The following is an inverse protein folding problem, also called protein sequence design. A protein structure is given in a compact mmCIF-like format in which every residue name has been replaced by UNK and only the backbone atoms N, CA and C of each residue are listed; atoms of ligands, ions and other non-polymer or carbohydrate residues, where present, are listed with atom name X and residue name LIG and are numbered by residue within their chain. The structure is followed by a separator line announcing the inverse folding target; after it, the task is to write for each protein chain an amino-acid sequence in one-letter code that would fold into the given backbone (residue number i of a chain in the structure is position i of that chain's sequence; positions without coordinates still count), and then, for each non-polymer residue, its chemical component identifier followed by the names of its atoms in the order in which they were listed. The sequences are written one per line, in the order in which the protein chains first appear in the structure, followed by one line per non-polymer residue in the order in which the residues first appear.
data_IF_310425132257
#
_entry.id   IF_310425132257
#
_cell.length_a   1.000
_cell.length_b   1.000
_cell.length_c   1.000
_cell.angle_alpha   90.00
_cell.angle_beta   90.00
_cell.angle_gamma   90.00
#
_symmetry.space_group_name_H-M   'P 1'
#
loop_
_entity.id
_entity.type
_entity.pdbx_description
1 polymer ?
#
# COMPACT_ATOMS: atom_id res chain seq x y z
N UNK A 1 -36.60 -11.13 -16.99
CA UNK A 1 -38.56 -11.13 -15.99
C UNK A 1 -38.75 -9.75 -15.32
N UNK A 2 -39.10 -9.54 -15.35
CA UNK A 2 -39.81 -8.22 -14.57
C UNK A 2 -40.58 -8.40 -13.64
N UNK A 3 -40.56 -8.09 -12.28
CA UNK A 3 -41.11 -8.05 -11.18
C UNK A 3 -42.55 -7.61 -11.17
N UNK A 4 -42.81 -6.17 -11.86
CA UNK A 4 -43.92 -5.45 -11.94
C UNK A 4 -43.73 -4.39 -13.08
N UNK A 5 -43.94 -4.23 -14.24
CA UNK A 5 -44.47 -3.33 -15.18
C UNK A 5 -45.92 -2.92 -15.21
N UNK A 6 -46.29 -1.39 -14.87
CA UNK A 6 -47.05 -0.15 -14.59
C UNK A 6 -47.52 0.18 -15.69
N UNK A 7 -48.51 0.61 -16.22
CA UNK A 7 -48.19 1.42 -17.22
C UNK A 7 -49.55 2.95 -16.55
N UNK A 8 -48.91 3.82 -16.34
CA UNK A 8 -49.78 5.07 -15.97
C UNK A 8 -50.57 6.37 -17.42
N UNK A 9 -51.33 6.52 -17.38
CA UNK A 9 -51.97 7.35 -18.22
C UNK A 9 -51.19 8.25 -19.09
N UNK A 10 -51.35 8.28 -20.18
CA UNK A 10 -50.31 9.54 -20.67
C UNK A 10 -49.20 8.96 -21.14
N UNK A 11 -48.91 7.43 -21.38
CA UNK A 11 -47.48 7.32 -22.04
C UNK A 11 -46.28 7.14 -20.58
N UNK A 12 -46.93 6.90 -19.90
CA UNK A 12 -45.97 6.39 -18.66
C UNK A 12 -45.90 5.32 -18.41
N UNK A 13 -44.35 4.75 -18.38
CA UNK A 13 -44.62 3.05 -17.91
C UNK A 13 -43.47 3.74 -16.25
N UNK A 14 -44.24 2.16 -15.17
CA UNK A 14 -43.30 2.59 -14.35
C UNK A 14 -42.56 1.05 -14.23
N UNK A 15 -41.16 0.66 -14.04
CA UNK A 15 -40.70 -0.84 -13.82
C UNK A 15 -40.21 -0.64 -12.35
N UNK A 16 -40.79 -1.91 -11.54
CA UNK A 16 -40.47 -1.70 -10.11
C UNK A 16 -39.69 -3.25 -10.22
N UNK A 17 -39.03 -3.05 -9.16
CA UNK A 17 -37.76 -4.28 -8.41
C UNK A 17 -37.63 -4.57 -7.05
N UNK A 18 -38.30 -5.68 -6.75
CA UNK A 18 -38.46 -5.39 -5.05
C UNK A 18 -37.03 -6.71 -4.06
N UNK A 19 -36.54 -5.50 -3.77
CA UNK A 19 -35.50 -5.87 -2.93
C UNK A 19 -35.25 -5.45 -1.06
N UNK A 20 -35.14 -7.42 -1.22
CA UNK A 20 -35.37 -7.58 0.25
C UNK A 20 -34.13 -8.04 1.37
N UNK A 21 -32.91 -7.22 0.50
CA UNK A 21 -32.08 -7.32 1.30
C UNK A 21 -31.68 -5.95 2.77
N UNK A 22 -30.79 -6.70 3.22
CA UNK A 22 -30.92 -5.65 4.50
C UNK A 22 -29.74 -4.54 4.67
N UNK A 23 -29.59 -4.09 3.39
CA UNK A 23 -28.60 -2.61 3.53
C UNK A 23 -29.28 -1.76 2.64
N UNK A 24 -29.32 -0.45 2.83
CA UNK A 24 -29.45 0.41 1.83
C UNK A 24 -28.62 0.51 0.63
N UNK A 25 -28.42 0.58 -0.15
CA UNK A 25 -27.17 1.19 -1.08
C UNK A 25 -27.50 2.82 -1.21
N UNK A 26 -25.75 3.46 -1.72
CA UNK A 26 -25.81 4.60 -1.29
C UNK A 26 -26.58 4.69 -3.31
N UNK A 27 -27.35 6.57 -3.35
CA UNK A 27 -28.04 6.61 -4.61
C UNK A 27 -26.89 6.29 -5.94
N UNK A 28 -25.58 7.05 -5.64
CA UNK A 28 -24.74 6.78 -6.64
C UNK A 28 -24.48 5.31 -7.19
N UNK A 29 -24.75 4.19 -6.58
CA UNK A 29 -24.71 2.56 -6.50
C UNK A 29 -25.72 2.21 -7.67
N UNK A 30 -26.88 3.14 -7.44
CA UNK A 30 -28.34 2.39 -8.02
C UNK A 30 -27.91 3.56 -9.59
N UNK A 31 -27.74 4.48 -9.44
CA UNK A 31 -27.59 5.37 -10.61
C UNK A 31 -26.70 4.40 -12.03
N UNK A 32 -25.72 3.91 -10.90
CA UNK A 32 -24.62 3.07 -11.77
C UNK A 32 -25.61 1.68 -12.60
N UNK A 33 -26.63 1.12 -12.12
CA UNK A 33 -26.98 -0.17 -11.90
C UNK A 33 -27.52 -0.33 -13.46
N UNK A 34 -27.55 -1.87 -13.58
CA UNK A 34 -28.01 -1.75 -15.45
C UNK A 34 -29.02 -2.36 -15.21
N UNK A 35 -29.69 -3.20 -14.05
CA UNK A 35 -30.77 -4.09 -14.49
C UNK A 35 -32.07 -3.45 -14.43
N UNK A 36 -32.39 -2.32 -14.14
CA UNK A 36 -33.84 -1.70 -14.38
C UNK A 36 -33.34 -0.72 -15.97
N UNK A 37 -32.40 -0.06 -15.85
CA UNK A 37 -32.12 0.36 -17.68
C UNK A 37 -32.34 -0.82 -18.18
N UNK A 38 -31.85 -1.99 -18.04
CA UNK A 38 -31.83 -2.84 -19.58
C UNK A 38 -33.18 -3.10 -19.64
N UNK A 39 -34.05 -3.18 -18.67
CA UNK A 39 -35.70 -3.55 -18.74
C UNK A 39 -36.58 -2.76 -19.90
N UNK A 40 -36.16 -0.86 -19.23
CA UNK A 40 -36.60 0.22 -19.82
C UNK A 40 -36.38 0.00 -21.30
N UNK A 41 -35.32 -0.28 -21.85
CA UNK A 41 -34.64 -0.39 -23.17
C UNK A 41 -35.70 -1.58 -23.66
N UNK A 42 -35.73 -2.42 -23.30
CA UNK A 42 -36.82 -3.46 -23.75
C UNK A 42 -38.35 -2.93 -23.79
N UNK A 43 -39.14 -2.91 -23.06
CA UNK A 43 -39.68 -1.03 -22.84
C UNK A 43 -40.45 -0.12 -23.85
N UNK A 44 -39.11 0.54 -24.18
CA UNK A 44 -39.75 1.09 -25.36
C UNK A 44 -39.65 0.56 -26.88
N UNK A 45 -39.08 -0.37 -26.98
CA UNK A 45 -39.03 -0.56 -28.44
C UNK A 45 -40.10 -1.51 -28.46
N UNK A 46 -40.70 -2.12 -27.26
CA UNK A 46 -41.88 -3.03 -27.14
C UNK A 46 -43.20 -2.29 -27.32
N UNK A 47 -43.33 -0.94 -27.25
CA UNK A 47 -44.48 0.02 -26.26
C UNK A 47 -43.82 1.66 -27.20
N UNK A 48 -44.34 1.98 -28.13
CA UNK A 48 -43.94 2.66 -28.92
C UNK A 48 -44.69 4.23 -28.17
N UNK A 49 -45.82 3.63 -27.66
CA UNK A 49 -46.16 4.99 -26.92
C UNK A 49 -45.58 5.33 -25.35
N UNK A 50 -44.47 4.74 -25.08
CA UNK A 50 -43.61 5.03 -23.92
C UNK A 50 -42.88 5.89 -24.02
N UNK A 51 -43.80 6.96 -23.46
CA UNK A 51 -43.18 8.63 -23.72
C UNK A 51 -41.99 8.63 -22.50
N UNK A 52 -42.18 8.11 -21.28
CA UNK A 52 -40.83 8.67 -19.99
C UNK A 52 -41.58 7.11 -19.57
N UNK A 53 -40.13 6.34 -18.70
CA UNK A 53 -40.08 5.67 -18.30
C UNK A 53 -39.14 5.80 -16.67
N UNK A 54 -40.25 5.64 -15.64
CA UNK A 54 -39.76 5.60 -13.95
C UNK A 54 -38.65 4.40 -13.64
N UNK A 55 -38.16 3.88 -13.38
CA UNK A 55 -37.27 2.88 -12.69
C UNK A 55 -37.62 3.34 -11.13
N UNK A 56 -37.62 2.30 -10.41
CA UNK A 56 -38.16 2.06 -8.94
C UNK A 56 -37.86 1.04 -8.31
N UNK A 57 -36.84 0.87 -7.55
CA UNK A 57 -36.43 0.02 -6.42
C UNK A 57 -37.16 0.29 -5.04
N UNK A 58 -37.57 -0.76 -4.86
CA UNK A 58 -38.56 -0.83 -3.63
C UNK A 58 -37.42 -1.91 -2.41
N UNK A 59 -36.99 -1.11 -1.42
CA UNK A 59 -36.45 -1.63 -0.13
C UNK A 59 -37.44 -2.15 1.13
N UNK A 60 -37.91 -3.12 0.62
CA UNK A 60 -38.58 -3.97 1.52
C UNK A 60 -38.41 -4.14 3.22
N UNK A 61 -37.27 -3.66 3.58
CA UNK A 61 -36.78 -4.17 4.75
C UNK A 61 -36.19 -2.81 5.64
N UNK A 62 -36.60 -1.93 4.56
CA UNK A 62 -36.23 -0.31 4.93
C UNK A 62 -37.52 0.02 4.37
N UNK A 63 -38.79 -0.02 4.29
CA UNK A 63 -40.06 0.54 3.45
C UNK A 63 -39.68 1.88 3.01
N UNK A 64 -38.84 2.08 2.19
CA UNK A 64 -38.06 2.79 0.95
C UNK A 64 -38.08 2.80 -0.19
N UNK A 65 -38.78 3.61 -1.04
CA UNK A 65 -38.39 3.57 -2.76
C UNK A 65 -37.18 4.17 -3.55
N UNK A 66 -36.55 4.37 -4.04
CA UNK A 66 -35.99 4.78 -4.82
C UNK A 66 -36.42 4.82 -6.15
N UNK A 67 -36.59 6.12 -6.63
CA UNK A 67 -37.03 6.42 -8.15
C UNK A 67 -35.70 7.20 -9.18
N UNK A 68 -35.52 6.47 -10.38
CA UNK A 68 -34.48 6.97 -11.16
C UNK A 68 -34.93 7.13 -12.22
N UNK A 69 -34.89 8.32 -13.22
CA UNK A 69 -34.90 8.39 -14.99
C UNK A 69 -33.89 8.51 -15.57
N UNK A 70 -33.52 8.21 -16.36
CA UNK A 70 -32.69 8.22 -17.32
C UNK A 70 -32.87 9.10 -19.03
N UNK A 71 -32.22 9.53 -19.50
CA UNK A 71 -32.84 10.34 -20.83
C UNK A 71 -32.32 9.34 -22.19
N UNK A 72 -32.05 10.28 -22.95
CA UNK A 72 -32.15 9.24 -24.15
C UNK A 72 -30.75 8.95 -24.76
N UNK A 73 -30.07 9.75 -24.00
CA UNK A 73 -28.47 9.80 -24.26
C UNK A 73 -28.10 8.93 -23.56
N UNK A 74 -28.64 8.90 -22.29
CA UNK A 74 -28.11 7.70 -21.18
C UNK A 74 -28.28 5.88 -21.58
N UNK A 75 -29.54 5.77 -22.09
CA UNK A 75 -30.06 4.68 -22.83
C UNK A 75 -28.95 4.33 -23.89
N UNK A 76 -28.49 5.50 -24.60
CA UNK A 76 -27.74 4.78 -26.34
C UNK A 76 -26.50 4.88 -25.52
N UNK A 77 -26.03 5.31 -24.70
CA UNK A 77 -24.69 5.50 -23.81
C UNK A 77 -24.64 3.63 -23.26
N UNK A 78 -25.42 3.19 -22.59
CA UNK A 78 -25.99 2.45 -21.73
C UNK A 78 -26.04 0.69 -22.63
N UNK A 79 -26.73 1.13 -24.22
CA UNK A 79 -26.94 0.03 -25.65
C UNK A 79 -25.20 -0.05 -25.82
N UNK A 80 -24.72 0.88 -25.97
CA UNK A 80 -23.26 0.92 -26.75
C UNK A 80 -22.34 0.02 -25.77
N UNK A 81 -22.29 0.55 -24.40
CA UNK A 81 -21.80 -0.22 -23.11
C UNK A 81 -22.03 -1.93 -23.52
N UNK A 82 -23.13 -2.02 -23.14
CA UNK A 82 -23.58 -3.40 -23.29
C UNK A 82 -23.50 -3.96 -24.86
N UNK A 83 -23.69 -3.63 -25.96
CA UNK A 83 -22.93 -3.95 -26.76
C UNK A 83 -21.67 -4.61 -27.00
N UNK A 84 -20.94 -3.45 -26.24
CA UNK A 84 -19.27 -3.45 -26.46
C UNK A 84 -18.68 -5.17 -25.13
N UNK A 85 -19.97 -5.15 -24.19
CA UNK A 85 -19.68 -5.99 -23.05
C UNK A 85 -20.45 -7.28 -23.76
N UNK A 86 -20.99 -7.90 -24.08
CA UNK A 86 -21.38 -8.84 -24.90
C UNK A 86 -20.06 -8.97 -26.09
N UNK A 87 -19.54 -8.15 -26.80
CA UNK A 87 -19.10 -8.72 -27.52
C UNK A 87 -17.39 -9.37 -27.18
N UNK A 88 -17.20 -8.26 -25.70
CA UNK A 88 -16.07 -9.15 -25.03
C UNK A 88 -15.93 -9.98 -24.78
N UNK A 89 -17.46 -10.62 -24.39
CA UNK A 89 -17.57 -12.33 -23.69
C UNK A 89 -17.36 -12.74 -24.72
N UNK A 90 -17.98 -12.19 -26.15
CA UNK A 90 -18.32 -13.28 -27.46
C UNK A 90 -16.73 -13.81 -27.52
N UNK A 91 -15.66 -12.81 -27.71
CA UNK A 91 -14.16 -12.98 -28.15
C UNK A 91 -13.27 -13.18 -26.90
N UNK A 92 -13.97 -13.41 -25.85
CA UNK A 92 -12.71 -13.85 -24.65
C UNK A 92 -12.59 -15.42 -24.72
N UNK A 93 -11.98 -15.98 -25.04
CA UNK A 93 -11.24 -17.14 -25.10
C UNK A 93 -10.79 -17.47 -23.63
N UNK A 94 -10.51 -16.86 -22.78
CA UNK A 94 -9.75 -17.18 -20.81
C UNK A 94 -10.93 -15.83 -20.19
N UNK A 95 -11.16 -16.38 -19.15
CA UNK A 95 -11.52 -15.35 -18.04
C UNK A 95 -11.21 -16.00 -16.94
N UNK A 96 -10.34 -14.75 -16.60
CA UNK A 96 -9.85 -14.99 -15.61
C UNK A 96 -10.53 -14.39 -14.20
N UNK A 97 -9.96 -15.14 -13.34
CA UNK A 97 -10.80 -14.66 -11.80
C UNK A 97 -10.44 -13.49 -11.64
N UNK A 98 -11.52 -12.78 -10.88
CA UNK A 98 -11.41 -11.43 -10.59
C UNK A 98 -11.20 -11.46 -8.74
N UNK A 99 -10.50 -11.93 -8.30
CA UNK A 99 -10.44 -11.80 -6.55
C UNK A 99 -11.26 -10.91 -5.84
N UNK A 100 -12.17 -11.21 -5.16
CA UNK A 100 -13.16 -10.24 -4.51
C UNK A 100 -13.82 -10.83 -3.00
N UNK A 101 -14.75 -10.09 -2.53
CA UNK A 101 -15.50 -10.11 -0.86
C UNK A 101 -16.43 -11.27 -1.52
N UNK A 102 -17.06 -11.07 -2.88
CA UNK A 102 -17.38 -12.20 -3.25
C UNK A 102 -17.35 -13.13 -3.55
N UNK A 103 -16.09 -13.76 -3.63
CA UNK A 103 -15.40 -15.15 -3.74
C UNK A 103 -15.60 -15.82 -2.72
N UNK A 104 -16.32 -15.70 -1.14
CA UNK A 104 -16.67 -16.54 -0.06
C UNK A 104 -17.91 -17.09 -0.49
N UNK A 105 -18.77 -16.44 -1.36
CA UNK A 105 -20.35 -16.90 -1.26
C UNK A 105 -19.92 -17.18 -3.06
N UNK A 106 -19.08 -17.73 -3.88
CA UNK A 106 -19.14 -18.24 -5.17
C UNK A 106 -19.45 -19.43 -5.04
N UNK A 107 -20.15 -20.24 -6.15
CA UNK A 107 -20.89 -21.56 -6.14
C UNK A 107 -19.41 -22.32 -7.35
N UNK A 108 -18.63 -21.16 -8.52
CA UNK A 108 -17.81 -21.70 -9.20
C UNK A 108 -16.43 -21.75 -8.58
N UNK A 109 -16.30 -21.49 -7.17
CA UNK A 109 -14.79 -22.50 -6.58
C UNK A 109 -14.21 -23.54 -7.35
N UNK A 110 -14.58 -23.99 -7.60
CA UNK A 110 -14.49 -26.18 -7.35
C UNK A 110 -13.89 -25.59 -9.16
N UNK A 111 -14.02 -25.13 -10.09
CA UNK A 111 -13.42 -24.80 -11.65
C UNK A 111 -12.64 -23.03 -11.29
N UNK A 112 -12.66 -22.83 -10.72
CA UNK A 112 -12.13 -21.22 -10.58
C UNK A 112 -10.59 -21.37 -10.11
N UNK A 113 -10.10 -20.83 -11.08
CA UNK A 113 -8.30 -20.74 -11.48
C UNK A 113 -7.76 -20.91 -9.53
N UNK A 114 -7.95 -19.82 -8.74
CA UNK A 114 -8.00 -19.10 -7.28
C UNK A 114 -7.86 -20.09 -6.41
N UNK A 115 -9.18 -21.27 -6.70
CA UNK A 115 -9.66 -22.03 -5.89
C UNK A 115 -9.85 -23.52 -6.08
N UNK A 116 -9.79 -24.11 -7.07
CA UNK A 116 -9.74 -24.93 -7.93
C UNK A 116 -8.81 -26.24 -7.31
N UNK A 117 -7.65 -25.60 -7.27
CA UNK A 117 -6.38 -26.82 -6.87
C UNK A 117 -6.84 -27.11 -4.90
N UNK A 118 -7.38 -25.86 -4.26
CA UNK A 118 -7.76 -26.59 -3.13
C UNK A 118 -8.98 -27.37 -2.73
N UNK A 119 -10.35 -26.83 -3.93
CA UNK A 119 -11.12 -27.89 -3.32
C UNK A 119 -11.15 -29.74 -4.42
N UNK A 120 -9.75 -29.87 -4.65
CA UNK A 120 -9.27 -30.63 -5.43
C UNK A 120 -8.72 -31.94 -4.37
N UNK A 121 -8.19 -30.50 -3.53
CA UNK A 121 -7.62 -31.25 -1.86
C UNK A 121 -8.37 -31.42 -1.21
N UNK A 122 -9.64 -30.94 -0.77
CA UNK A 122 -10.23 -31.28 0.16
C UNK A 122 -11.26 -32.84 0.60
N UNK A 123 -10.86 -32.95 -0.85
CA UNK A 123 -11.65 -34.77 -0.88
C UNK A 123 -10.57 -35.67 -0.81
N UNK A 124 -9.43 -35.75 -0.48
CA UNK A 124 -8.35 -36.50 -0.20
C UNK A 124 -7.83 -37.03 0.74
N UNK A 125 -7.47 -38.32 0.66
CA UNK A 125 -6.58 -38.72 2.21
C UNK A 125 -5.28 -37.73 2.11
N UNK A 126 -4.89 -37.84 3.76
CA UNK A 126 -3.70 -37.42 4.51
C UNK A 126 -2.40 -37.22 3.61
N UNK A 127 -2.29 -38.74 2.56
CA UNK A 127 -0.94 -39.17 2.22
C UNK A 127 -1.38 -38.53 0.82
N UNK A 128 -2.28 -38.81 0.04
CA UNK A 128 -2.66 -37.92 -1.38
C UNK A 128 -2.51 -36.32 -1.22
N UNK A 129 -2.84 -35.60 -0.41
CA UNK A 129 -2.79 -34.30 -0.12
C UNK A 129 -0.53 -34.44 0.49
N UNK A 130 -0.30 -34.97 0.87
CA UNK A 130 1.25 -34.52 1.02
C UNK A 130 2.01 -35.35 -0.23
N UNK A 131 1.78 -36.16 -0.87
CA UNK A 131 2.07 -36.18 -2.30
C UNK A 131 1.62 -35.56 -3.18
N UNK A 132 1.06 -34.17 -3.21
CA UNK A 132 0.28 -33.50 -4.02
C UNK A 132 1.43 -32.93 -4.48
N UNK A 133 2.16 -32.78 -5.65
CA UNK A 133 3.43 -31.50 -6.28
C UNK A 133 2.94 -29.85 -6.01
N UNK A 134 2.16 -29.40 -5.89
CA UNK A 134 1.43 -28.59 -5.83
C UNK A 134 2.00 -27.87 -4.32
N UNK A 135 1.52 -28.93 -3.70
CA UNK A 135 1.45 -28.67 -1.88
C UNK A 135 3.49 -28.93 -1.55
N UNK A 136 3.59 -29.64 -2.25
CA UNK A 136 5.09 -30.16 -1.77
C UNK A 136 6.18 -28.95 -2.36
N UNK A 137 5.98 -28.20 -3.67
CA UNK A 137 6.62 -26.71 -4.37
C UNK A 137 6.30 -26.08 -3.44
N UNK A 138 5.15 -25.69 -3.39
CA UNK A 138 4.68 -24.28 -1.96
C UNK A 138 5.06 -24.39 -0.13
N UNK A 139 5.40 -25.67 -0.27
CA UNK A 139 5.98 -25.89 1.13
C UNK A 139 7.57 -25.82 0.74
N UNK A 140 8.02 -26.46 0.08
CA UNK A 140 9.66 -26.11 0.07
C UNK A 140 10.12 -24.54 -0.63
N UNK A 141 9.11 -24.09 -1.02
CA UNK A 141 9.67 -22.56 -1.25
C UNK A 141 9.52 -21.75 0.05
N UNK A 142 8.64 -21.80 0.33
CA UNK A 142 8.13 -21.45 2.02
C UNK A 142 9.17 -22.18 2.93
N UNK A 143 9.97 -23.28 3.05
CA UNK A 143 11.16 -23.72 3.49
C UNK A 143 12.48 -22.82 3.17
N UNK A 144 12.07 -22.39 2.21
CA UNK A 144 13.31 -21.07 1.20
C UNK A 144 13.71 -20.15 1.81
N UNK A 145 12.78 -19.50 1.75
CA UNK A 145 12.07 -18.60 2.27
C UNK A 145 12.82 -18.02 3.67
N UNK A 146 11.90 -18.83 4.87
CA UNK A 146 12.47 -19.37 6.00
C UNK A 146 13.98 -18.97 6.45
N UNK A 147 14.63 -20.16 5.37
CA UNK A 147 16.29 -20.41 5.55
C UNK A 147 16.63 -18.99 5.59
N UNK A 148 16.00 -18.30 4.23
CA UNK A 148 16.76 -17.53 3.96
C UNK A 148 16.83 -16.01 4.85
N UNK A 149 15.59 -16.01 5.79
CA UNK A 149 15.76 -14.92 6.42
C UNK A 149 16.51 -15.41 7.80
N UNK A 150 16.56 -16.39 7.81
CA UNK A 150 17.63 -17.18 8.93
C UNK A 150 18.47 -16.88 8.71
N UNK A 151 19.13 -17.18 7.77
CA UNK A 151 20.20 -16.47 7.30
C UNK A 151 21.47 -15.52 7.24
N UNK A 152 20.07 -14.53 7.03
CA UNK A 152 20.29 -13.07 6.54
C UNK A 152 20.25 -12.23 7.82
N UNK A 153 19.68 -12.77 9.03
CA UNK A 153 19.40 -12.76 10.37
C UNK A 153 21.06 -12.94 10.62
N UNK A 154 21.49 -13.86 10.91
CA UNK A 154 22.52 -14.14 11.30
C UNK A 154 24.28 -13.45 10.64
N UNK A 155 23.92 -13.00 9.21
CA UNK A 155 24.98 -12.45 8.73
C UNK A 155 24.57 -10.97 9.76
N UNK A 156 23.68 -10.31 9.78
CA UNK A 156 23.75 -9.00 9.91
C UNK A 156 23.70 -9.17 11.75
N UNK A 157 23.84 -10.19 12.44
CA UNK A 157 24.24 -10.14 14.12
C UNK A 157 26.03 -9.73 13.80
N UNK A 158 26.73 -10.91 12.51
CA UNK A 158 27.48 -11.08 12.13
C UNK A 158 28.35 -9.77 12.11
N UNK A 159 27.77 -9.34 11.26
CA UNK A 159 28.41 -7.78 10.58
C UNK A 159 28.22 -6.79 11.73
N UNK A 160 27.31 -6.60 12.81
CA UNK A 160 27.14 -5.56 13.69
C UNK A 160 28.18 -6.20 14.61
N UNK A 161 28.29 -7.33 15.36
CA UNK A 161 29.59 -7.88 16.12
C UNK A 161 30.99 -7.48 15.42
N UNK A 162 31.01 -7.82 14.49
CA UNK A 162 32.57 -7.09 13.73
C UNK A 162 32.17 -5.54 13.74
N UNK A 163 31.17 -4.70 13.52
CA UNK A 163 31.43 -3.19 13.50
C UNK A 163 31.99 -2.80 14.96
N UNK A 164 31.72 -3.26 15.56
CA UNK A 164 31.80 -3.28 17.27
C UNK A 164 33.17 -3.40 17.56
N UNK A 165 33.84 -4.45 16.83
CA UNK A 165 35.04 -5.27 17.14
C UNK A 165 36.37 -4.08 16.63
N UNK A 166 35.38 -3.33 15.09
CA UNK A 166 36.15 -2.38 14.70
C UNK A 166 36.44 -0.86 14.99
N UNK A 167 35.27 -0.70 15.81
CA UNK A 167 35.50 0.60 16.68
C UNK A 167 35.65 0.37 18.33
N UNK A 168 35.89 -0.78 18.29
CA UNK A 168 36.99 -1.25 19.58
C UNK A 168 38.60 -1.46 19.31
N UNK A 169 38.83 -1.98 18.33
CA UNK A 169 39.89 -1.65 18.02
C UNK A 169 40.18 -0.38 17.37
N UNK A 170 39.85 0.44 16.95
CA UNK A 170 40.03 1.69 16.32
C UNK A 170 40.37 2.54 17.29
N UNK A 171 39.45 3.10 18.84
CA UNK A 171 39.45 3.19 20.18
C UNK A 171 40.68 3.26 20.50
N UNK A 172 41.24 1.81 20.89
CA UNK A 172 42.24 1.26 21.50
C UNK A 172 43.62 1.77 20.96
N UNK A 173 43.54 2.20 19.43
CA UNK A 173 44.94 2.32 18.66
C UNK A 173 44.85 3.57 18.09
N UNK A 174 43.81 4.67 18.79
CA UNK A 174 43.56 5.88 18.38
C UNK A 174 43.50 6.27 16.69
N UNK A 175 42.43 5.33 16.04
CA UNK A 175 42.67 5.22 14.22
C UNK A 175 41.33 5.82 13.89
N UNK A 176 41.48 7.03 13.16
CA UNK A 176 40.27 6.68 12.38
C UNK A 176 39.70 6.25 11.03
N UNK A 177 40.44 5.30 10.95
CA UNK A 177 40.19 4.36 9.70
C UNK A 177 41.38 3.25 9.71
N UNK A 178 40.64 1.66 9.92
CA UNK A 178 41.23 1.02 9.68
C UNK A 178 41.86 0.46 8.24
N UNK A 179 42.52 -0.41 7.75
CA UNK A 179 42.71 -0.79 6.74
C UNK A 179 42.61 -2.35 6.80
N UNK A 180 41.99 -3.09 5.29
CA UNK A 180 41.80 -4.31 5.34
C UNK A 180 42.25 -4.87 3.87
N UNK A 181 42.72 -6.29 3.57
CA UNK A 181 43.36 -6.22 2.20
C UNK A 181 42.43 -5.97 0.75
N UNK A 182 41.02 -5.83 0.94
CA UNK A 182 40.06 -5.59 -0.04
C UNK A 182 39.37 -4.01 0.32
N UNK A 183 39.41 -3.49 1.80
CA UNK A 183 38.80 -2.64 1.95
C UNK A 183 39.27 -1.97 3.33
N UNK A 184 38.52 -0.36 3.60
CA UNK A 184 38.84 0.35 4.42
C UNK A 184 37.82 0.84 5.22
N UNK A 185 37.15 0.67 6.80
CA UNK A 185 36.53 0.91 7.26
C UNK A 185 36.57 2.13 8.54
N UNK A 186 36.25 3.13 8.02
CA UNK A 186 36.73 4.77 8.42
C UNK A 186 35.08 4.57 9.46
N UNK A 187 35.93 4.71 11.07
CA UNK A 187 35.00 4.61 12.26
C UNK A 187 34.85 6.47 12.82
N UNK A 188 33.68 6.38 12.56
CA UNK A 188 33.05 7.78 13.78
C UNK A 188 32.97 7.08 14.60
N UNK A 189 33.21 7.76 16.18
CA UNK A 189 32.97 8.24 17.04
C UNK A 189 33.01 9.49 18.04
N UNK A 190 31.48 9.91 17.72
CA UNK A 190 32.04 11.76 18.84
C UNK A 190 30.59 11.77 19.05
N UNK A 191 30.16 12.57 19.77
CA UNK A 191 29.13 13.48 20.41
C UNK A 191 28.08 13.97 19.15
N UNK A 192 27.30 13.65 18.91
CA UNK A 192 26.28 14.85 18.00
C UNK A 192 25.16 15.06 19.24
N UNK A 193 24.30 16.47 18.46
CA UNK A 193 23.39 17.24 19.66
C UNK A 193 22.29 17.08 18.94
N UNK A 194 21.36 16.11 19.10
CA UNK A 194 19.81 15.89 18.85
C UNK A 194 18.69 16.57 18.73
N UNK A 195 17.48 17.04 18.24
CA UNK A 195 16.35 17.68 18.41
C UNK A 195 15.40 16.85 18.70
N UNK A 196 14.51 16.86 19.62
CA UNK A 196 13.62 16.45 19.80
C UNK A 196 12.63 15.77 18.41
N UNK A 197 12.33 14.86 18.22
CA UNK A 197 11.38 13.98 16.99
C UNK A 197 10.05 14.33 17.31
N UNK A 198 9.71 14.38 15.71
CA UNK A 198 8.10 14.15 15.09
C UNK A 198 7.39 12.97 16.44
N UNK A 199 6.98 13.46 17.44
CA UNK A 199 6.55 13.25 18.58
C UNK A 199 6.30 13.35 19.90
N UNK A 200 7.74 13.93 20.22
CA UNK A 200 8.08 14.16 21.87
C UNK A 200 7.62 15.80 22.17
N UNK A 201 7.30 15.72 22.90
CA UNK A 201 6.19 16.57 23.34
C UNK A 201 6.73 18.12 23.78
N UNK A 202 8.36 17.89 24.12
CA UNK A 202 9.33 19.11 23.69
C UNK A 202 9.51 20.32 22.57
N UNK A 203 9.00 19.09 21.15
CA UNK A 203 8.70 19.43 20.13
C UNK A 203 8.24 20.88 19.46
N UNK A 204 6.91 21.04 20.30
CA UNK A 204 6.02 22.23 20.48
C UNK A 204 6.83 23.37 20.99
N UNK A 205 7.47 23.24 22.32
CA UNK A 205 8.20 24.44 22.62
C UNK A 205 9.14 24.69 22.29
N UNK A 206 9.98 24.15 21.75
CA UNK A 206 10.93 24.11 20.50
C UNK A 206 10.46 25.18 19.26
N UNK A 207 9.12 24.79 19.10
CA UNK A 207 8.89 25.55 18.14
C UNK A 207 8.60 27.12 18.35
N UNK A 208 7.97 27.17 19.48
CA UNK A 208 7.67 27.95 19.97
C UNK A 208 8.90 29.21 20.41
N UNK A 209 10.18 28.68 20.49
CA UNK A 209 10.88 29.43 20.86
C UNK A 209 11.40 29.86 19.45
N UNK A 210 11.56 28.78 18.83
CA UNK A 210 12.20 29.28 16.96
C UNK A 210 11.10 30.04 16.60
N UNK A 211 9.84 30.29 16.52
CA UNK A 211 8.98 31.35 16.04
C UNK A 211 9.07 32.37 16.56
N UNK A 212 9.07 32.91 17.68
CA UNK A 212 9.74 33.76 18.68
C UNK A 212 10.66 34.65 18.19
N UNK A 213 11.68 33.81 18.20
CA UNK A 213 13.33 34.05 17.11
C UNK A 213 12.97 34.86 15.84
N UNK A 214 12.10 34.19 15.35
CA UNK A 214 11.86 34.69 14.37
C UNK A 214 12.57 33.47 12.95
N UNK A 215 13.08 32.70 13.34
CA UNK A 215 13.94 31.32 12.72
C UNK A 215 13.13 30.39 12.19
N UNK A 216 11.65 30.14 12.67
CA UNK A 216 10.96 29.51 12.03
C UNK A 216 10.76 29.26 10.58
N UNK A 217 10.93 30.02 9.51
CA UNK A 217 10.98 30.41 8.37
C UNK A 217 12.50 29.23 8.07
N UNK A 218 13.23 30.07 8.40
CA UNK A 218 15.02 29.28 8.43
C UNK A 218 14.75 27.19 8.09
N UNK A 219 13.80 26.93 9.53
CA UNK A 219 14.16 25.72 9.94
C UNK A 219 12.69 24.87 8.97
N UNK A 220 12.06 25.26 8.16
CA UNK A 220 10.95 24.74 7.72
C UNK A 220 10.54 23.32 8.46
N UNK A 221 9.14 23.24 8.97
CA UNK A 221 9.04 21.97 9.42
C UNK A 221 10.30 21.27 10.79
N UNK A 222 10.69 22.55 11.39
CA UNK A 222 11.97 21.90 12.23
C UNK A 222 13.05 20.89 11.68
N UNK A 223 13.55 21.10 10.64
CA UNK A 223 14.64 20.02 9.59
C UNK A 223 15.64 20.64 10.96
N UNK A 224 15.63 19.70 11.27
CA UNK A 224 16.76 19.34 12.42
C UNK A 224 18.16 19.09 12.07
N UNK A 225 18.56 18.72 10.90
CA UNK A 225 19.80 18.93 10.05
C UNK A 225 20.02 20.96 9.84
N UNK A 226 19.48 21.12 9.47
CA UNK A 226 19.51 22.89 8.99
C UNK A 226 19.09 23.02 10.57
N UNK A 227 18.57 22.81 11.60
CA UNK A 227 18.74 23.86 13.05
C UNK A 227 20.00 23.63 13.36
N UNK A 228 21.05 21.82 13.33
CA UNK A 228 21.92 21.82 13.65
C UNK A 228 23.06 22.36 13.03
N UNK A 229 23.07 22.90 11.49
CA UNK A 229 24.13 23.90 11.03
C UNK A 229 24.10 24.56 11.05
N UNK A 230 22.81 25.78 11.59
CA UNK A 230 23.07 27.47 11.66
C UNK A 230 23.47 27.17 13.11
N UNK A 231 23.70 26.37 14.28
CA UNK A 231 24.15 26.52 15.50
C UNK A 231 25.35 26.03 15.28
N UNK A 232 26.21 25.27 14.28
CA UNK A 232 27.62 24.82 14.36
C UNK A 232 28.06 26.29 13.69
N UNK A 233 26.98 26.61 12.87
CA UNK A 233 28.19 27.77 11.57
C UNK A 233 28.29 29.41 12.34
N UNK A 234 27.87 29.72 13.52
CA UNK A 234 27.58 30.49 14.21
C UNK A 234 26.26 31.35 13.89
N UNK A 235 25.13 31.13 13.01
CA UNK A 235 24.43 32.35 12.55
C UNK A 235 23.57 32.56 13.58
N UNK A 236 23.43 32.44 14.55
CA UNK A 236 22.47 32.64 15.50
C UNK A 236 22.81 33.39 16.34
N UNK A 237 21.89 34.83 16.74
CA UNK A 237 22.38 35.34 18.16
C UNK A 237 22.64 34.48 19.46
N UNK A 238 23.40 34.69 20.47
CA UNK A 238 24.13 34.19 21.20
C UNK A 238 22.72 33.86 22.10
N UNK A 239 21.79 34.36 22.51
CA UNK A 239 20.88 34.36 23.63
C UNK A 239 19.57 33.53 22.82
N UNK A 240 19.91 33.25 21.47
CA UNK A 240 18.82 32.52 20.96
C UNK A 240 18.93 31.03 20.92
N UNK A 241 20.61 31.15 20.63
CA UNK A 241 21.63 29.58 20.47
C UNK A 241 21.72 28.90 22.17
N UNK A 242 21.34 29.56 23.39
CA UNK A 242 21.20 29.30 24.78
C UNK A 242 19.69 29.16 24.48
N UNK A 243 19.11 29.62 24.33
CA UNK A 243 17.57 29.30 24.65
C UNK A 243 17.59 27.29 24.13
N UNK A 244 18.01 27.40 22.17
CA UNK A 244 17.69 26.66 21.81
C UNK A 244 18.51 25.17 22.23
N UNK A 245 19.62 25.21 22.71
CA UNK A 245 20.15 24.30 23.22
C UNK A 245 19.66 23.55 24.72
N UNK A 246 18.87 24.30 24.97
CA UNK A 246 18.29 23.44 26.24
C UNK A 246 17.40 22.24 25.44
N UNK A 247 16.77 22.13 24.46
CA UNK A 247 16.57 21.07 23.77
C UNK A 247 17.33 19.88 22.96
N UNK A 248 18.63 20.31 23.65
CA UNK A 248 19.57 19.31 22.84
C UNK A 248 19.65 18.29 23.34
N UNK A 249 19.61 17.15 22.98
CA UNK A 249 20.25 15.92 23.52
C UNK A 249 21.64 15.61 22.87
N UNK A 250 22.41 15.32 23.90
CA UNK A 250 23.72 14.46 23.36
C UNK A 250 23.71 12.93 23.38
N UNK A 251 23.82 12.62 22.18
CA UNK A 251 23.50 11.12 21.64
C UNK A 251 25.30 10.83 20.90
N UNK A 252 25.54 9.85 21.75
CA UNK A 252 26.78 8.94 21.48
C UNK A 252 26.79 8.43 19.47
N UNK A 253 27.02 8.93 19.00
CA UNK A 253 27.06 7.76 18.07
C UNK A 253 28.68 7.87 17.37
N UNK A 254 28.14 5.85 17.01
CA UNK A 254 29.72 4.83 16.34
C UNK A 254 28.97 4.27 15.42
N UNK A 255 29.79 5.18 14.76
CA UNK A 255 29.26 4.47 13.07
C UNK A 255 30.52 3.82 12.17
N UNK A 256 31.04 3.29 11.46
CA UNK A 256 31.73 2.14 10.58
C UNK A 256 31.08 2.26 9.44
N UNK A 257 31.80 2.90 8.41
CA UNK A 257 31.40 3.27 6.74
C UNK A 257 32.59 2.24 6.15
N UNK A 258 31.98 1.24 5.62
CA UNK A 258 33.24 0.89 4.76
C UNK A 258 33.24 1.06 2.97
N UNK A 259 34.35 1.51 2.98
CA UNK A 259 35.00 1.64 1.06
C UNK A 259 35.90 1.00 1.04
N UNK A 260 35.37 0.13 -0.80
CA UNK A 260 36.87 -0.29 -1.40
C UNK A 260 37.91 0.36 -1.28
N UNK A 261 39.18 -0.73 -1.33
CA UNK A 261 40.43 0.34 -1.87
C UNK A 261 40.63 0.29 -3.06
N UNK A 262 41.09 1.34 -3.57
CA UNK A 262 41.11 1.57 -4.91
C UNK A 262 42.42 0.85 -5.31
N UNK A 263 42.98 0.64 -6.51
CA UNK A 263 43.92 -0.02 -7.54
C UNK A 263 45.39 0.18 -6.97
N UNK A 264 45.53 1.81 -6.71
CA UNK A 264 46.83 2.04 -6.34
C UNK A 264 47.19 1.86 -4.59
N UNK A 265 45.85 2.04 -3.57
CA UNK A 265 45.88 1.51 -2.52
C UNK A 265 45.97 -0.06 -2.10
N UNK A 266 45.60 -0.61 -3.03
CA UNK A 266 46.27 -2.06 -2.85
C UNK A 266 47.77 -2.63 -3.10
N UNK A 267 48.28 -1.87 -4.25
CA UNK A 267 49.55 -2.11 -3.78
C UNK A 267 50.29 -1.39 -3.30
N UNK A 268 49.78 -0.76 -2.29
CA UNK A 268 50.62 0.32 -1.38
C UNK A 268 51.07 -0.84 0.08
N UNK A 269 49.75 -1.88 -0.09
CA UNK A 269 49.55 -1.98 1.13
C UNK A 269 50.08 -3.81 0.90
N UNK A 270 49.94 -4.21 -0.05
CA UNK A 270 50.60 -5.40 -0.17
C UNK A 270 52.60 -5.20 0.32
N UNK A 271 52.65 -5.94 1.13
CA UNK A 271 54.01 -6.30 0.86
C UNK A 271 54.99 -7.09 -0.03
N UNK A 272 55.76 -6.03 -0.69
CA UNK A 272 56.70 -7.13 -1.83
C UNK A 272 57.14 -8.35 -0.90
N UNK A 273 56.36 -9.62 -1.79
CA UNK A 273 56.69 -10.82 -1.93
C UNK A 273 58.17 -10.99 -1.64
N UNK A 274 59.20 -10.87 -0.81
CA UNK A 274 60.65 -11.44 -0.79
C UNK A 274 61.28 -12.50 -0.88
#
# INVERSE_FOLDING_TARGET
YIDRLAYRDGGIYEIHDYKTNMTLPINKYIEQDIQLPIYAIGVKDRYPDAKDIRLIWHFLAFDREIEIRKDEEEFEELRQYLISLIRRIEHADEFPAKPSVLCDWCEYKQICGEYKHRYKLETRTLDDYLSDKGVQLVDRYAELLEKREKLLEEIDREIEKTKKEIIDFAKREGLDTVYGTKAKAKVIVGKRHVFPSKGDGRREELKEVLKKHGIWEQVSDIDIYKLSRLMRDGSLPIEVEMEIRKFQEEEKVERVYLNRLREDEKRSLSPEEE
#
